data_IF_649188359092
#
_entry.id   IF_649188359092
#
_cell.length_a   1.000
_cell.length_b   1.000
_cell.length_c   1.000
_cell.angle_alpha   90.00
_cell.angle_beta   90.00
_cell.angle_gamma   90.00
#
_symmetry.space_group_name_H-M   'P 1'
#
loop_
_entity.id
_entity.type
_entity.pdbx_description
1 polymer ?
#
# COMPACT_ATOMS: atom_id res chain seq x y z
N UNK A 1 1.51 -11.70 1.71
CA UNK A 1 1.31 -13.43 1.45
C UNK A 1 -0.13 -13.17 1.35
N UNK A 2 -0.82 -13.32 2.48
CA UNK A 2 -2.25 -13.65 2.83
C UNK A 2 -3.20 -12.94 2.05
N UNK A 3 -2.98 -11.73 2.08
CA UNK A 3 -4.05 -10.42 1.60
C UNK A 3 -3.33 -10.91 0.14
N UNK A 4 -2.52 -10.87 -0.55
CA UNK A 4 -2.59 -10.99 -1.92
C UNK A 4 -3.38 -12.15 -2.44
N UNK A 5 -3.33 -13.32 -1.46
CA UNK A 5 -3.97 -14.67 -2.03
C UNK A 5 -5.73 -14.46 -1.96
N UNK A 6 -5.78 -14.05 -1.11
CA UNK A 6 -7.51 -13.61 -0.63
C UNK A 6 -7.69 -12.92 -1.83
N UNK A 7 -7.16 -11.65 -2.10
CA UNK A 7 -7.42 -11.03 -3.27
C UNK A 7 -7.40 -11.39 -5.21
N UNK A 8 -6.34 -12.78 -5.27
CA UNK A 8 -6.51 -13.36 -5.80
C UNK A 8 -7.94 -14.06 -5.93
N UNK A 9 -8.03 -14.85 -5.24
CA UNK A 9 -9.36 -15.49 -5.17
C UNK A 9 -10.82 -14.71 -5.20
N UNK A 10 -10.50 -13.72 -4.61
CA UNK A 10 -11.90 -12.37 -5.23
C UNK A 10 -12.06 -12.33 -6.51
N UNK A 11 -10.41 -12.47 -7.43
CA UNK A 11 -10.63 -12.03 -9.03
C UNK A 11 -10.82 -13.17 -9.16
N UNK A 12 -10.57 -14.37 -8.86
CA UNK A 12 -10.98 -15.49 -10.03
C UNK A 12 -12.22 -15.98 -9.39
N UNK A 13 -13.01 -15.73 -8.24
CA UNK A 13 -14.53 -15.77 -8.29
C UNK A 13 -15.41 -15.02 -8.32
N UNK A 14 -14.78 -13.68 -8.60
CA UNK A 14 -15.78 -12.21 -8.44
C UNK A 14 -15.96 -12.00 -7.45
N UNK A 15 -15.91 -10.66 -7.19
CA UNK A 15 -15.91 -10.21 -5.82
C UNK A 15 -17.34 -10.07 -4.96
N UNK A 16 -18.51 -10.43 -5.75
CA UNK A 16 -19.54 -10.34 -4.89
C UNK A 16 -19.87 -11.68 -4.46
N UNK A 17 -18.93 -12.73 -5.49
CA UNK A 17 -19.36 -14.04 -4.83
C UNK A 17 -18.01 -14.35 -3.72
N UNK A 18 -17.28 -13.87 -3.88
CA UNK A 18 -16.61 -13.77 -2.30
C UNK A 18 -16.80 -13.23 -1.30
N UNK A 19 -17.31 -12.37 -1.58
CA UNK A 19 -18.17 -11.60 -0.19
C UNK A 19 -18.99 -12.36 0.21
N UNK A 20 -19.90 -13.02 -0.89
CA UNK A 20 -20.90 -14.14 -0.18
C UNK A 20 -20.45 -15.62 0.37
N UNK A 21 -19.10 -16.10 0.01
CA UNK A 21 -18.03 -17.05 0.61
C UNK A 21 -17.44 -16.53 1.99
N UNK A 22 -17.03 -15.06 2.35
CA UNK A 22 -16.96 -14.58 3.40
C UNK A 22 -17.40 -14.70 4.56
N UNK A 23 -18.79 -14.36 4.23
CA UNK A 23 -19.79 -14.17 5.19
C UNK A 23 -19.92 -15.58 5.53
N UNK A 24 -19.81 -16.73 4.65
CA UNK A 24 -20.68 -17.53 4.96
C UNK A 24 -19.60 -18.73 5.70
N UNK A 25 -18.06 -18.45 5.71
CA UNK A 25 -16.93 -18.46 6.42
C UNK A 25 -16.67 -18.28 7.75
N UNK A 26 -16.91 -16.84 8.00
CA UNK A 26 -17.36 -16.12 8.61
C UNK A 26 -18.16 -16.98 10.24
N UNK A 27 -19.63 -16.99 9.61
CA UNK A 27 -20.34 -17.46 10.36
C UNK A 27 -20.28 -18.95 10.82
N UNK A 28 -19.67 -19.88 9.62
CA UNK A 28 -19.52 -21.45 10.24
C UNK A 28 -18.32 -21.80 11.48
N UNK A 29 -17.48 -21.02 11.39
CA UNK A 29 -16.02 -20.99 11.90
C UNK A 29 -16.10 -19.49 13.23
N UNK A 30 -17.11 -19.06 13.35
CA UNK A 30 -17.08 -18.81 14.94
C UNK A 30 -17.24 -18.85 15.83
N UNK A 31 -16.27 -18.43 16.96
CA UNK A 31 -15.82 -19.09 18.11
C UNK A 31 -15.08 -20.42 18.07
N UNK A 32 -14.33 -20.72 16.48
CA UNK A 32 -13.53 -21.82 16.71
C UNK A 32 -12.04 -21.53 16.02
N UNK A 33 -11.01 -22.66 15.87
CA UNK A 33 -9.96 -22.40 15.76
C UNK A 33 -9.49 -23.20 14.52
N UNK A 34 -9.48 -22.70 12.93
CA UNK A 34 -9.40 -23.43 12.04
C UNK A 34 -7.84 -23.36 11.63
N UNK A 35 -7.53 -24.55 10.50
CA UNK A 35 -6.65 -24.55 9.78
C UNK A 35 -6.76 -23.96 8.03
N UNK A 36 -5.57 -23.90 7.54
CA UNK A 36 -5.38 -23.23 6.08
C UNK A 36 -5.93 -23.95 5.11
N UNK A 37 -5.91 -25.75 5.71
CA UNK A 37 -6.40 -26.98 4.96
C UNK A 37 -8.13 -26.38 5.40
N UNK A 38 -8.70 -26.45 6.49
CA UNK A 38 -9.93 -26.00 6.91
C UNK A 38 -10.63 -25.12 5.39
N UNK A 39 -9.83 -23.72 5.64
CA UNK A 39 -10.32 -23.00 4.46
C UNK A 39 -10.08 -23.23 3.35
N UNK A 40 -9.46 -24.15 3.08
CA UNK A 40 -9.11 -24.07 1.72
C UNK A 40 -10.40 -25.52 1.43
N UNK A 41 -10.85 -26.50 1.94
CA UNK A 41 -11.72 -27.50 1.87
C UNK A 41 -13.28 -26.50 1.90
N UNK A 42 -13.41 -25.25 2.97
CA UNK A 42 -14.82 -24.99 2.58
C UNK A 42 -14.76 -23.73 1.32
N UNK A 43 -13.90 -23.92 0.99
CA UNK A 43 -13.44 -22.91 -0.26
C UNK A 43 -13.89 -23.52 -1.41
N UNK A 44 -13.26 -24.99 -1.60
CA UNK A 44 -13.51 -25.86 -2.99
C UNK A 44 -15.10 -26.03 -2.58
N UNK A 45 -15.70 -26.86 -1.32
CA UNK A 45 -17.28 -26.97 -1.11
C UNK A 45 -18.16 -25.81 -1.48
N UNK A 46 -17.90 -24.27 -1.26
CA UNK A 46 -18.63 -23.78 -1.21
C UNK A 46 -19.40 -23.49 -2.74
N UNK A 47 -17.87 -23.35 -3.67
CA UNK A 47 -17.71 -23.18 -5.51
C UNK A 47 -17.74 -24.66 -6.14
N UNK A 48 -18.29 -25.56 -5.55
CA UNK A 48 -18.66 -26.67 -6.12
C UNK A 48 -19.01 -26.69 -7.44
N UNK A 49 -19.56 -25.75 -7.80
CA UNK A 49 -20.66 -25.70 -8.82
C UNK A 49 -20.06 -25.19 -9.79
N UNK A 50 -18.56 -24.24 -9.59
CA UNK A 50 -18.30 -23.58 -10.58
C UNK A 50 -16.20 -24.50 -10.89
N UNK A 51 -16.19 -25.29 -11.08
CA UNK A 51 -15.12 -26.15 -11.59
C UNK A 51 -14.35 -25.51 -11.98
N UNK A 52 -14.14 -24.57 -13.25
CA UNK A 52 -13.39 -23.73 -13.70
C UNK A 52 -12.71 -22.66 -13.02
N UNK A 53 -13.46 -22.24 -12.08
CA UNK A 53 -12.77 -21.07 -11.18
C UNK A 53 -11.83 -21.88 -10.12
N UNK A 54 -11.91 -23.19 -9.72
CA UNK A 54 -11.34 -24.41 -8.46
C UNK A 54 -9.91 -24.45 -9.43
N UNK A 55 -9.91 -25.04 -10.67
CA UNK A 55 -8.84 -25.09 -11.89
C UNK A 55 -7.55 -23.92 -11.87
N UNK A 56 -7.84 -23.22 -11.49
CA UNK A 56 -7.02 -21.60 -11.45
C UNK A 56 -6.06 -21.76 -10.50
N UNK A 57 -6.70 -22.34 -9.23
CA UNK A 57 -5.89 -21.70 -7.91
C UNK A 57 -4.78 -23.17 -7.68
N UNK A 58 -3.45 -22.27 -7.99
CA UNK A 58 -2.74 -23.47 -7.18
C UNK A 58 -2.49 -23.12 -5.57
N UNK A 59 -3.04 -23.93 -5.20
CA UNK A 59 -2.92 -24.16 -3.57
C UNK A 59 -1.65 -24.11 -3.19
N UNK A 60 -1.18 -24.97 -3.82
CA UNK A 60 0.46 -25.75 -2.63
C UNK A 60 1.97 -24.69 -2.76
N UNK A 61 1.28 -24.31 -4.23
CA UNK A 61 2.25 -22.85 -4.44
C UNK A 61 1.62 -21.50 -3.46
N UNK A 62 0.54 -21.25 -3.51
CA UNK A 62 0.05 -20.12 -2.69
C UNK A 62 0.69 -20.59 -1.25
N UNK A 63 0.57 -21.45 -0.33
CA UNK A 63 0.52 -22.09 0.62
C UNK A 63 1.72 -22.14 0.88
N UNK A 64 2.86 -22.96 0.39
CA UNK A 64 4.25 -23.31 0.64
C UNK A 64 5.36 -23.04 0.03
N UNK A 65 4.84 -21.97 -1.11
CA UNK A 65 6.08 -21.25 -1.98
C UNK A 65 6.91 -20.34 -1.23
N UNK A 66 7.93 -20.25 -0.67
CA UNK A 66 8.83 -19.20 0.11
C UNK A 66 8.78 -17.84 -1.71
N UNK A 67 9.12 -16.80 -0.51
CA UNK A 67 9.30 -15.36 -1.50
C UNK A 67 8.24 -14.66 -1.86
N UNK A 68 8.62 -14.17 -3.15
CA UNK A 68 7.27 -13.15 -3.57
C UNK A 68 5.89 -13.57 -3.86
N UNK A 69 4.49 -13.52 -3.71
CA UNK A 69 3.31 -13.86 -4.52
C UNK A 69 3.88 -14.21 -5.79
N UNK A 70 3.13 -15.42 -6.13
CA UNK A 70 2.90 -16.27 -7.46
C UNK A 70 2.52 -15.21 -8.07
N UNK A 71 1.18 -14.20 -7.99
CA UNK A 71 0.61 -13.24 -8.77
C UNK A 71 0.66 -12.48 -8.08
N UNK A 72 1.25 -11.38 -9.43
CA UNK A 72 1.44 -9.52 -8.82
C UNK A 72 -0.20 -9.28 -9.34
N UNK A 73 -0.86 -9.00 -8.23
CA UNK A 73 -2.27 -8.23 -7.79
C UNK A 73 -1.98 -6.84 -8.87
N UNK A 74 -2.86 -6.53 -10.13
CA UNK A 74 -2.95 -5.27 -10.49
C UNK A 74 -3.73 -4.08 -9.64
N UNK A 75 -2.93 -3.33 -8.90
CA UNK A 75 -3.92 -2.02 -7.95
C UNK A 75 -3.50 -0.94 -9.00
N UNK A 76 -4.49 -0.05 -8.47
CA UNK A 76 -4.95 1.81 -9.39
C UNK A 76 -3.92 2.24 -8.22
N UNK A 77 -2.88 2.65 -9.29
CA UNK A 77 -1.21 3.21 -8.77
C UNK A 77 -1.54 4.98 -9.16
N UNK A 78 -2.84 5.20 -9.12
CA UNK A 78 -2.75 6.84 -10.14
C UNK A 78 -2.43 7.84 -9.18
N UNK A 79 -2.83 7.66 -7.99
CA UNK A 79 -2.60 8.33 -6.73
C UNK A 79 -1.20 8.41 -6.36
N UNK A 80 -0.34 7.36 -6.19
CA UNK A 80 0.42 6.39 -5.48
C UNK A 80 1.74 6.92 -6.64
N UNK A 81 1.49 7.00 -8.00
CA UNK A 81 2.10 7.27 -9.21
C UNK A 81 2.36 9.22 -8.76
N UNK A 82 1.36 10.20 -8.61
CA UNK A 82 1.25 11.38 -8.67
C UNK A 82 2.36 11.67 -6.97
N UNK A 83 2.02 10.73 -6.16
CA UNK A 83 3.30 11.18 -4.77
C UNK A 83 4.54 11.12 -5.12
N UNK A 84 4.77 9.83 -5.63
CA UNK A 84 5.88 9.35 -6.08
C UNK A 84 6.76 10.56 -6.90
N UNK A 85 5.98 10.99 -8.11
CA UNK A 85 6.96 12.16 -8.81
C UNK A 85 6.94 13.29 -8.32
N UNK A 86 5.95 13.38 -6.80
CA UNK A 86 6.51 14.89 -6.45
C UNK A 86 7.37 14.58 -5.56
N UNK A 87 8.05 13.62 -4.53
CA UNK A 87 8.66 13.17 -3.62
C UNK A 87 10.44 13.37 -4.96
N UNK A 88 10.36 12.74 -6.18
CA UNK A 88 11.55 12.85 -6.87
C UNK A 88 11.71 13.93 -7.47
N UNK A 89 10.78 15.11 -7.95
CA UNK A 89 10.74 16.50 -7.81
C UNK A 89 11.59 17.31 -6.69
N UNK A 90 10.53 16.96 -5.65
CA UNK A 90 11.51 17.57 -4.18
C UNK A 90 13.17 16.96 -4.12
N UNK A 91 13.14 15.85 -4.49
CA UNK A 91 14.50 15.80 -4.32
C UNK A 91 15.89 16.49 -4.98
N UNK A 92 15.12 16.73 -6.46
CA UNK A 92 15.85 16.75 -7.56
C UNK A 92 15.80 18.60 -7.89
N UNK A 93 15.29 19.15 -7.18
CA UNK A 93 14.59 20.58 -7.63
C UNK A 93 14.23 21.18 -6.16
N UNK A 94 14.90 22.73 -6.00
CA UNK A 94 14.41 23.06 -4.30
C UNK A 94 13.31 24.64 -4.80
N UNK A 95 12.90 24.64 -6.47
CA UNK A 95 11.66 25.55 -6.53
C UNK A 95 10.29 25.11 -6.63
N UNK A 96 9.86 25.70 -5.12
CA UNK A 96 8.76 25.08 -4.78
C UNK A 96 7.45 24.71 -6.14
N UNK A 97 7.67 26.48 -7.00
CA UNK A 97 7.06 26.67 -8.11
C UNK A 97 6.49 25.52 -9.07
N UNK A 98 7.59 24.57 -8.79
CA UNK A 98 8.08 23.45 -9.52
C UNK A 98 7.13 22.28 -9.18
N UNK A 99 6.80 21.73 -8.03
CA UNK A 99 6.61 20.95 -7.33
C UNK A 99 4.98 21.51 -7.50
N UNK A 100 4.49 22.74 -7.38
CA UNK A 100 3.23 23.35 -7.72
C UNK A 100 2.45 22.65 -9.41
N UNK A 101 3.31 22.32 -10.06
CA UNK A 101 2.67 21.88 -11.55
C UNK A 101 2.62 20.55 -11.01
N UNK A 102 3.13 19.63 -10.38
CA UNK A 102 2.69 18.07 -10.39
C UNK A 102 1.43 17.75 -8.98
N UNK A 103 1.67 19.22 -8.13
CA UNK A 103 0.53 18.81 -7.44
C UNK A 103 0.11 19.80 -6.34
N UNK A 104 -0.90 20.53 -6.49
CA UNK A 104 -1.30 21.75 -5.52
C UNK A 104 -1.18 21.72 -3.89
N UNK A 105 -0.75 22.35 -3.61
CA UNK A 105 -0.81 22.60 -2.08
C UNK A 105 -1.64 22.54 -1.15
N UNK A 106 -2.78 22.66 -1.83
CA UNK A 106 -4.18 22.87 -1.32
C UNK A 106 -4.85 21.63 -0.74
N UNK A 107 -4.79 20.57 -2.10
CA UNK A 107 -4.53 19.11 -1.59
C UNK A 107 -4.26 18.56 -1.01
N UNK A 108 -3.05 18.75 -0.44
CA UNK A 108 -2.22 18.39 0.66
C UNK A 108 -3.05 18.55 1.86
N UNK A 109 -3.80 19.38 2.00
CA UNK A 109 -4.39 19.53 3.23
C UNK A 109 -5.57 18.34 3.42
N UNK A 110 -6.52 17.80 2.62
CA UNK A 110 -6.69 16.79 2.90
C UNK A 110 -6.02 15.27 2.45
N UNK A 111 -4.99 15.32 2.83
CA UNK A 111 -4.16 14.05 2.46
C UNK A 111 -4.69 12.98 3.99
N UNK A 112 -4.67 11.69 3.50
CA UNK A 112 -4.96 10.73 4.63
C UNK A 112 -3.37 10.56 5.13
N UNK A 113 -3.13 10.22 6.17
CA UNK A 113 -1.87 9.86 6.54
C UNK A 113 -0.82 9.06 6.11
N UNK A 114 -1.54 8.43 5.19
CA UNK A 114 -0.81 7.31 4.53
C UNK A 114 -0.10 8.09 3.25
N UNK A 115 -0.66 9.05 2.68
CA UNK A 115 -0.09 9.77 1.24
C UNK A 115 0.76 10.48 1.37
N UNK A 116 0.95 11.00 3.22
CA UNK A 116 2.20 11.85 3.80
C UNK A 116 3.33 10.88 4.15
N UNK A 117 2.94 9.33 4.41
CA UNK A 117 4.20 8.58 5.03
C UNK A 117 4.47 7.96 3.11
N UNK A 118 4.05 7.67 2.22
CA UNK A 118 4.28 7.83 1.06
C UNK A 118 5.09 8.61 0.32
N UNK A 119 4.67 9.71 0.49
CA UNK A 119 5.88 10.91 0.03
C UNK A 119 7.04 10.78 1.10
N UNK A 120 7.51 10.87 2.11
CA UNK A 120 8.23 10.83 3.41
C UNK A 120 8.99 9.41 2.92
N UNK A 121 8.45 8.50 2.49
CA UNK A 121 9.33 7.13 2.34
C UNK A 121 9.76 6.96 0.77
N UNK A 122 9.24 7.77 0.38
CA UNK A 122 10.09 7.71 -1.36
C UNK A 122 11.06 9.01 -1.33
N UNK A 123 10.84 10.07 -0.41
CA UNK A 123 12.08 11.12 -0.36
C UNK A 123 13.46 9.98 0.71
N UNK A 124 12.49 9.18 1.86
CA UNK A 124 13.92 8.37 2.44
C UNK A 124 14.89 7.59 0.96
N UNK A 125 13.74 7.05 0.56
CA UNK A 125 14.35 5.74 -0.26
C UNK A 125 15.49 6.54 -1.27
N UNK A 126 15.15 7.70 -1.76
CA UNK A 126 16.48 8.52 -2.49
C UNK A 126 17.67 9.04 -2.17
N UNK A 127 16.89 9.39 -0.72
CA UNK A 127 18.32 10.00 0.11
C UNK A 127 19.05 8.67 0.48
N UNK A 128 18.32 7.52 0.43
CA UNK A 128 19.66 6.50 0.91
C UNK A 128 19.94 6.41 -0.25
N UNK A 129 19.66 5.79 -1.39
CA UNK A 129 19.82 5.70 -2.53
C UNK A 129 20.86 6.85 -3.24
N UNK A 130 20.68 7.90 -3.24
CA UNK A 130 21.81 8.76 -3.93
C UNK A 130 22.93 9.62 -2.95
N UNK A 131 23.05 8.59 -1.97
CA UNK A 131 23.67 9.48 -0.72
C UNK A 131 23.87 10.96 -0.49
N UNK A 132 22.48 11.56 -1.00
CA UNK A 132 22.75 13.21 -1.22
C UNK A 132 21.37 13.76 -0.24
N UNK A 133 22.22 14.16 1.07
CA UNK A 133 21.37 14.70 2.38
C UNK A 133 20.97 16.09 1.95
N UNK A 134 19.63 16.29 2.19
CA UNK A 134 18.81 17.78 1.65
C UNK A 134 19.40 18.46 2.80
N UNK A 135 20.14 19.44 2.16
CA UNK A 135 20.39 20.72 2.87
C UNK A 135 18.95 21.37 3.73
N UNK A 136 19.64 22.31 5.02
CA UNK A 136 18.50 22.18 5.85
C UNK A 136 17.41 23.65 5.31
N UNK A 137 17.76 24.53 4.18
CA UNK A 137 17.11 25.37 3.76
C UNK A 137 15.97 24.49 2.48
N UNK A 138 16.51 23.17 2.04
CA UNK A 138 15.93 22.86 1.51
C UNK A 138 14.28 21.62 1.93
N UNK A 139 14.70 20.98 3.59
CA UNK A 139 13.98 20.96 4.62
C UNK A 139 12.68 21.46 4.98
N UNK A 140 13.16 22.79 4.79
CA UNK A 140 12.57 24.03 5.13
C UNK A 140 11.47 24.28 4.20
N UNK A 141 12.14 24.51 2.56
CA UNK A 141 11.19 24.61 1.85
C UNK A 141 9.93 23.42 1.72
N UNK A 142 10.47 22.08 1.82
CA UNK A 142 9.63 20.82 1.79
C UNK A 142 8.37 20.98 3.01
N UNK A 143 8.71 21.44 4.17
CA UNK A 143 7.85 21.28 5.10
C UNK A 143 6.99 22.97 4.71
N UNK A 144 7.32 24.00 4.68
CA UNK A 144 6.65 24.98 3.90
C UNK A 144 5.46 24.60 2.70
N UNK A 145 6.26 24.10 1.31
CA UNK A 145 4.73 23.73 0.95
C UNK A 145 4.05 22.66 1.50
N UNK A 146 4.45 22.02 2.73
CA UNK A 146 3.45 21.01 3.25
C UNK A 146 2.32 21.83 4.58
N UNK A 147 2.69 23.19 4.63
CA UNK A 147 1.92 24.13 5.40
C UNK A 147 2.13 24.02 6.67
N UNK A 148 3.60 23.55 7.08
CA UNK A 148 4.49 23.09 8.10
C UNK A 148 3.65 21.90 9.19
N UNK A 149 3.11 20.98 8.29
CA UNK A 149 2.21 19.74 8.39
C UNK A 149 3.58 18.82 8.97
N UNK A 150 4.89 18.91 8.90
CA UNK A 150 5.55 17.63 9.17
C UNK A 150 6.09 17.81 10.24
N UNK A 151 6.21 19.33 10.19
CA UNK A 151 6.79 19.86 11.53
C UNK A 151 5.85 19.55 13.08
N UNK A 152 4.85 19.84 13.07
CA UNK A 152 3.32 19.99 13.93
C UNK A 152 2.90 18.61 13.99
N UNK A 153 2.80 17.90 12.94
CA UNK A 153 1.86 16.77 13.47
C UNK A 153 2.21 16.03 14.57
N UNK A 154 1.23 15.05 14.92
CA UNK A 154 1.52 14.60 16.74
C UNK A 154 1.17 13.10 16.24
N UNK A 155 1.19 12.61 14.61
CA UNK A 155 1.08 11.29 13.98
C UNK A 155 2.88 10.75 14.13
N UNK A 156 2.93 9.58 14.68
CA UNK A 156 4.03 9.09 15.05
C UNK A 156 5.11 8.37 14.17
N UNK A 157 3.94 8.00 13.49
CA UNK A 157 4.59 7.20 11.83
C UNK A 157 5.38 8.30 10.87
N UNK A 158 4.65 9.58 11.17
CA UNK A 158 4.97 10.93 10.11
C UNK A 158 6.32 11.60 10.59
N UNK A 159 6.23 11.64 12.26
CA UNK A 159 7.73 11.99 12.53
C UNK A 159 8.54 11.77 12.44
N UNK A 160 8.69 10.49 12.84
CA UNK A 160 9.79 9.61 12.38
C UNK A 160 10.16 9.59 11.77
N UNK A 161 9.82 9.48 9.96
CA UNK A 161 9.79 9.48 9.02
C UNK A 161 10.66 11.13 8.76
N UNK A 162 10.11 12.07 9.08
CA UNK A 162 10.48 12.95 9.12
C UNK A 162 11.50 13.87 9.22
N UNK A 163 11.66 13.49 11.10
CA UNK A 163 13.19 13.29 11.20
C UNK A 163 14.25 12.39 11.05
N UNK A 164 14.12 11.21 10.85
CA UNK A 164 14.70 10.76 9.71
C UNK A 164 15.42 11.24 8.36
N UNK A 165 14.58 11.97 7.82
CA UNK A 165 14.99 12.62 7.09
C UNK A 165 15.40 13.71 7.25
N UNK A 166 15.54 14.25 7.88
CA UNK A 166 16.42 15.76 8.25
C UNK A 166 17.49 15.29 9.57
N UNK A 167 18.08 14.26 9.36
CA UNK A 167 19.39 13.96 10.44
C UNK A 167 19.83 12.72 8.69
#
# INVERSE_FOLDING_TARGET
KGFNFLHYLSTVVGSEEFDLFAQAYIQKYKFQTVTSQDFRVFFEKHFAAQPEWLKQIDWDGWFFSTGMPLIENKFDTTIISQVRALGEKMMTIQDAKKWTKILDPHVLRKWPASLWILLLDTLLLLQSGNHAQLATAHLDAIDAFAHHHLSTTHNSELRFRWFTLCL
#
